data_IF_438470434584
#
_entry.id   IF_438470434584
#
_cell.length_a   1.000
_cell.length_b   1.000
_cell.length_c   1.000
_cell.angle_alpha   90.00
_cell.angle_beta   90.00
_cell.angle_gamma   90.00
#
_symmetry.space_group_name_H-M   'P 1'
#
loop_
_entity.id
_entity.type
_entity.pdbx_description
1 polymer ?
#
# COMPACT_ATOMS: atom_id res chain seq x y z
N UNK A 1 10.33 12.07 4.29
CA UNK A 1 9.29 11.61 5.21
C UNK A 1 10.22 10.34 6.19
N UNK A 2 9.46 10.22 7.22
CA UNK A 2 10.33 9.51 8.29
C UNK A 2 9.25 9.12 8.76
N UNK A 3 9.81 7.33 9.34
CA UNK A 3 8.66 6.27 10.05
C UNK A 3 7.68 6.92 11.62
N UNK A 4 6.81 6.51 11.76
CA UNK A 4 6.92 7.23 13.45
C UNK A 4 7.31 6.68 14.77
N UNK A 5 7.29 7.71 15.18
CA UNK A 5 8.38 7.53 16.17
C UNK A 5 8.92 6.19 17.12
N UNK A 6 7.24 5.46 17.53
CA UNK A 6 6.94 4.32 17.83
C UNK A 6 7.92 3.08 17.31
N UNK A 7 8.06 3.47 15.70
CA UNK A 7 9.11 2.68 15.41
C UNK A 7 10.29 2.42 15.04
N UNK A 8 10.89 3.87 15.22
CA UNK A 8 11.85 4.29 15.11
C UNK A 8 12.78 3.86 16.19
N UNK A 9 12.25 4.29 17.59
CA UNK A 9 12.62 3.67 18.83
C UNK A 9 12.47 2.19 19.16
N UNK A 10 12.04 1.17 18.26
CA UNK A 10 11.77 0.36 18.93
C UNK A 10 12.77 -0.74 17.64
N UNK A 11 13.56 -2.04 17.60
CA UNK A 11 14.21 -2.74 17.04
C UNK A 11 14.03 -2.98 15.65
N UNK A 12 12.67 -2.57 14.99
CA UNK A 12 11.78 -3.12 13.78
C UNK A 12 13.09 -2.15 12.69
N UNK A 13 13.28 -1.08 12.45
CA UNK A 13 13.75 -0.42 11.57
C UNK A 13 14.75 -1.17 10.94
N UNK A 14 15.03 -0.53 9.27
CA UNK A 14 16.14 -1.32 8.89
C UNK A 14 17.69 -1.34 9.21
N UNK A 15 18.59 -1.54 9.55
CA UNK A 15 19.43 -1.51 10.29
C UNK A 15 20.56 -0.72 8.80
N UNK A 16 20.05 -0.76 7.73
CA UNK A 16 21.59 -0.20 6.73
C UNK A 16 20.59 -0.18 5.72
N UNK A 17 21.06 0.61 4.57
CA UNK A 17 20.42 1.01 3.32
C UNK A 17 19.90 1.96 3.31
N UNK A 18 19.40 2.64 2.13
CA UNK A 18 18.19 3.64 1.90
C UNK A 18 16.82 4.14 2.80
N UNK A 19 16.74 2.98 3.48
CA UNK A 19 15.55 2.84 4.71
C UNK A 19 16.06 2.78 6.14
N UNK A 20 17.08 2.92 6.59
CA UNK A 20 17.81 2.79 7.79
C UNK A 20 17.90 4.77 8.13
N UNK A 21 17.91 5.55 7.51
CA UNK A 21 18.23 7.12 7.82
C UNK A 21 16.87 7.48 8.31
N UNK A 22 15.87 6.94 8.00
CA UNK A 22 14.26 7.59 7.88
C UNK A 22 13.45 6.63 9.45
N UNK A 23 14.23 5.06 9.42
CA UNK A 23 13.91 4.64 10.49
C UNK A 23 12.79 3.53 10.22
N UNK A 24 12.31 3.27 8.80
CA UNK A 24 11.38 2.76 8.43
C UNK A 24 11.56 1.28 8.47
N UNK A 25 10.19 0.42 8.95
CA UNK A 25 10.37 -0.96 9.50
C UNK A 25 11.23 -1.96 8.55
N UNK A 26 12.25 -2.30 8.85
CA UNK A 26 12.53 -3.79 7.71
C UNK A 26 11.99 -4.57 7.72
N UNK A 27 10.90 -4.82 6.29
CA UNK A 27 9.81 -6.28 5.64
C UNK A 27 10.79 -6.74 4.40
N UNK A 28 10.07 -7.27 3.98
CA UNK A 28 9.75 -8.38 2.75
C UNK A 28 9.12 -7.66 1.75
N UNK A 29 9.71 -6.78 0.79
CA UNK A 29 8.73 -6.24 -0.21
C UNK A 29 7.50 -7.13 -0.73
N UNK A 30 7.66 -8.34 -0.87
CA UNK A 30 6.56 -9.00 -1.17
C UNK A 30 5.46 -9.76 -0.18
N UNK A 31 6.09 -10.19 0.51
CA UNK A 31 5.12 -10.63 1.77
C UNK A 31 5.14 -9.41 3.11
N UNK A 32 5.64 -8.58 3.15
CA UNK A 32 5.46 -7.79 4.34
C UNK A 32 6.13 -8.33 5.67
N UNK A 33 6.11 -9.09 5.06
CA UNK A 33 7.03 -10.17 6.29
C UNK A 33 8.90 -8.96 7.10
N UNK A 34 8.43 -9.13 8.31
CA UNK A 34 9.74 -8.42 8.87
C UNK A 34 10.82 -9.71 8.65
N UNK A 35 12.57 -8.96 8.02
CA UNK A 35 13.14 -9.96 8.05
C UNK A 35 13.76 -10.36 8.62
N UNK A 36 14.06 -9.70 10.27
CA UNK A 36 14.56 -10.32 11.40
C UNK A 36 13.46 -10.68 12.09
N UNK A 37 12.64 -10.49 12.20
CA UNK A 37 11.36 -11.35 12.87
C UNK A 37 9.94 -11.97 12.46
N UNK A 38 10.15 -12.73 11.84
CA UNK A 38 9.11 -13.71 11.46
C UNK A 38 8.13 -13.78 11.69
N UNK A 39 7.64 -13.13 13.13
CA UNK A 39 6.29 -12.95 13.57
C UNK A 39 5.54 -11.75 13.45
N UNK A 40 6.14 -11.06 12.65
CA UNK A 40 6.06 -9.54 12.94
C UNK A 40 5.99 -8.76 11.32
N UNK A 41 4.58 -8.15 10.59
CA UNK A 41 4.60 -7.81 9.29
C UNK A 41 4.24 -5.79 9.87
N UNK A 42 4.72 -5.59 8.44
CA UNK A 42 4.90 -4.12 8.53
C UNK A 42 3.61 -3.65 7.18
N UNK A 43 2.76 -2.74 7.51
CA UNK A 43 2.13 -2.21 6.60
C UNK A 43 1.67 -0.85 5.90
N UNK A 44 1.88 -0.50 5.06
CA UNK A 44 1.43 1.30 5.48
C UNK A 44 2.38 2.06 5.42
N UNK A 45 2.75 3.23 6.19
CA UNK A 45 3.40 4.42 6.31
C UNK A 45 4.29 3.94 7.29
N UNK A 46 4.53 2.32 7.68
CA UNK A 46 5.55 1.75 8.71
C UNK A 46 6.13 1.07 7.77
N UNK A 47 5.99 0.24 7.01
CA UNK A 47 6.60 -0.33 6.07
C UNK A 47 7.99 0.37 5.26
N UNK A 48 8.92 -0.27 5.48
CA UNK A 48 10.26 0.37 4.54
C UNK A 48 10.74 -0.40 2.90
N UNK A 49 9.36 -0.27 2.11
CA UNK A 49 9.22 -0.25 0.48
C UNK A 49 9.31 0.49 -0.01
N UNK A 50 9.98 0.56 -1.26
CA UNK A 50 9.92 1.67 -2.39
C UNK A 50 8.54 1.86 -3.03
N UNK A 51 7.43 1.57 -2.51
CA UNK A 51 6.27 2.09 -2.76
C UNK A 51 4.71 1.45 -1.99
N UNK A 52 3.68 2.65 -1.98
CA UNK A 52 2.60 1.63 -1.06
C UNK A 52 2.24 2.60 0.44
N UNK A 53 2.80 3.47 0.53
CA UNK A 53 1.80 4.19 1.20
C UNK A 53 0.91 5.07 1.25
N UNK A 54 -0.25 4.63 0.55
CA UNK A 54 -1.10 5.15 0.32
C UNK A 54 -2.10 4.73 1.13
N UNK A 55 -4.06 4.63 1.09
CA UNK A 55 -4.76 4.08 1.51
C UNK A 55 -4.87 2.69 0.71
N UNK A 56 -5.18 3.20 -0.83
CA UNK A 56 -5.19 1.96 -1.56
C UNK A 56 -4.28 0.86 -1.46
N UNK A 57 -2.87 1.56 -1.47
CA UNK A 57 -1.89 0.67 -1.43
C UNK A 57 -1.95 -0.53 -0.34
N UNK A 58 -2.49 -0.30 1.06
CA UNK A 58 -2.94 -0.72 2.44
C UNK A 58 -4.11 -1.64 2.07
N UNK A 59 -4.68 -1.31 1.20
CA UNK A 59 -5.63 -2.34 0.75
C UNK A 59 -5.38 -3.79 -0.02
N UNK A 60 -4.45 -3.78 -0.11
CA UNK A 60 -3.78 -4.52 -1.39
C UNK A 60 -2.41 -5.21 -0.30
N UNK A 61 -1.71 -4.33 0.59
CA UNK A 61 -0.70 -4.88 1.36
C UNK A 61 -1.60 -5.92 2.57
N UNK A 62 -2.69 -5.40 2.87
CA UNK A 62 -3.37 -5.93 4.22
C UNK A 62 -3.77 -7.47 4.13
N UNK A 63 -4.46 -7.79 2.37
CA UNK A 63 -4.79 -9.14 2.64
C UNK A 63 -3.14 -10.32 2.15
N UNK A 64 -2.20 -9.68 1.66
CA UNK A 64 -0.81 -10.44 1.94
C UNK A 64 -0.43 -10.65 3.26
N UNK A 65 -0.26 -9.80 3.85
CA UNK A 65 0.30 -10.19 5.14
C UNK A 65 -0.87 -11.28 6.33
N UNK A 66 -2.36 -10.98 5.97
CA UNK A 66 -3.09 -11.71 6.65
C UNK A 66 -2.85 -13.16 6.06
N UNK A 67 -2.62 -12.99 4.98
CA UNK A 67 -2.11 -14.75 4.25
C UNK A 67 -0.62 -15.40 4.98
N UNK A 68 -0.14 -14.98 5.36
CA UNK A 68 1.10 -15.61 5.56
C UNK A 68 0.94 -15.54 7.02
N UNK A 69 0.21 -14.94 7.95
CA UNK A 69 -0.22 -14.50 9.01
C UNK A 69 -1.16 -16.01 9.36
N UNK A 70 -1.90 -15.92 8.42
CA UNK A 70 -2.92 -17.20 8.51
C UNK A 70 -2.02 -18.81 8.30
N UNK A 71 -0.86 -18.71 7.61
CA UNK A 71 -0.26 -19.41 6.92
C UNK A 71 0.54 -20.10 8.19
N UNK A 72 1.25 -18.97 8.82
CA UNK A 72 2.19 -19.59 9.84
C UNK A 72 1.09 -19.75 10.99
N UNK A 73 0.10 -19.62 11.28
CA UNK A 73 -0.74 -20.22 12.28
C UNK A 73 -1.15 -21.85 11.96
N UNK A 74 -1.27 -21.92 10.89
CA UNK A 74 -2.06 -23.29 10.41
C UNK A 74 -1.21 -24.24 9.83
N UNK A 75 -0.07 -23.46 9.45
CA UNK A 75 1.30 -24.69 9.02
C UNK A 75 1.38 -24.58 7.43
N UNK A 76 0.29 -23.59 6.78
CA UNK A 76 0.57 -23.93 5.23
C UNK A 76 1.12 -22.48 4.88
N UNK A 77 2.15 -22.97 3.82
CA UNK A 77 2.36 -21.84 3.29
C UNK A 77 1.98 -21.01 2.50
N UNK A 78 1.81 -19.74 2.13
CA UNK A 78 1.56 -18.86 1.53
C UNK A 78 1.80 -18.04 0.41
N UNK A 79 1.37 -18.61 -0.97
CA UNK A 79 2.20 -17.79 -1.81
C UNK A 79 1.84 -16.50 -2.12
N UNK A 80 1.06 -15.87 -1.62
CA UNK A 80 0.19 -14.26 -1.28
C UNK A 80 1.80 -13.32 -1.46
N UNK A 81 1.63 -12.87 -3.01
CA UNK A 81 2.87 -11.64 -2.82
C UNK A 81 1.87 -9.84 -3.39
N UNK A 82 2.72 -8.78 -2.77
CA UNK A 82 2.26 -7.54 -2.75
C UNK A 82 3.59 -7.36 -4.08
N UNK A 83 2.88 -6.52 -5.18
CA UNK A 83 3.35 -6.33 -6.42
C UNK A 83 3.74 -4.59 -6.08
N UNK A 84 3.52 -3.95 -4.75
CA UNK A 84 3.68 -2.84 -4.96
C UNK A 84 2.84 -1.71 -5.33
N UNK A 85 1.47 -2.51 -5.86
CA UNK A 85 0.59 -1.11 -5.96
C UNK A 85 0.33 -0.02 -5.58
N UNK A 86 0.46 0.63 -6.25
CA UNK A 86 0.30 1.88 -5.35
C UNK A 86 -0.75 2.89 -6.23
N UNK A 87 -1.56 3.64 -5.70
CA UNK A 87 -2.57 4.75 -6.26
C UNK A 87 -2.83 5.92 -5.51
N UNK A 88 -2.16 7.30 -6.38
CA UNK A 88 -2.65 8.40 -6.11
C UNK A 88 -3.92 9.42 -6.81
N UNK A 89 -4.86 9.30 -6.34
CA UNK A 89 -5.75 10.00 -7.63
C UNK A 89 -5.73 11.47 -7.24
N UNK A 90 -5.08 12.48 -8.10
CA UNK A 90 -4.48 13.76 -8.43
C UNK A 90 -5.36 14.69 -8.88
N UNK A 91 -6.22 15.79 -8.28
CA UNK A 91 -7.04 16.75 -8.26
C UNK A 91 -6.36 17.78 -9.40
N UNK A 92 -6.61 18.03 -10.20
CA UNK A 92 -5.64 18.79 -11.44
C UNK A 92 -6.18 20.61 -11.55
N UNK A 93 -7.95 20.01 -11.59
CA UNK A 93 -8.91 21.24 -11.64
C UNK A 93 -10.09 21.46 -10.72
N UNK A 94 -10.92 21.83 -10.54
CA UNK A 94 -12.55 21.98 -10.60
C UNK A 94 -12.62 20.70 -11.37
N UNK A 95 -13.48 19.82 -11.13
CA UNK A 95 -14.24 18.63 -12.05
C UNK A 95 -13.16 17.75 -12.51
N UNK A 96 -12.30 17.90 -12.84
CA UNK A 96 -10.89 17.41 -13.26
C UNK A 96 -10.22 16.48 -12.42
N UNK A 97 -9.56 15.86 -12.36
CA UNK A 97 -8.30 14.59 -11.57
C UNK A 97 -8.20 13.53 -12.53
N UNK A 98 -6.59 13.39 -11.90
CA UNK A 98 -6.12 12.12 -13.14
C UNK A 98 -5.47 11.20 -11.97
N UNK A 99 -6.40 9.71 -12.63
CA UNK A 99 -5.61 8.65 -11.65
C UNK A 99 -4.37 8.04 -11.92
N UNK A 100 -3.60 7.93 -10.98
CA UNK A 100 -2.09 7.49 -11.17
C UNK A 100 -1.99 6.46 -10.41
N UNK A 101 -1.88 5.11 -11.09
CA UNK A 101 -1.86 3.53 -10.62
C UNK A 101 0.26 3.34 -11.14
N UNK A 102 0.58 2.82 -10.25
CA UNK A 102 2.15 1.88 -10.91
C UNK A 102 1.97 0.72 -9.35
N UNK A 103 2.93 -0.41 -10.07
CA UNK A 103 3.36 -1.37 -9.62
C UNK A 103 4.82 -1.21 -8.83
N UNK A 104 6.12 -1.88 -8.78
CA UNK A 104 7.00 -1.58 -8.14
C UNK A 104 7.98 -1.47 -9.77
N UNK A 105 7.37 -2.01 -10.44
CA UNK A 105 8.22 -1.68 -11.69
C UNK A 105 7.83 -0.25 -12.73
N UNK A 106 7.18 0.72 -11.95
CA UNK A 106 6.80 1.46 -12.29
C UNK A 106 5.66 1.42 -14.29
N UNK A 107 5.14 -0.27 -13.46
CA UNK A 107 4.09 -0.15 -15.26
C UNK A 107 2.56 0.28 -14.37
N UNK A 108 2.49 0.88 -15.47
CA UNK A 108 1.03 2.03 -15.34
C UNK A 108 0.04 0.75 -15.22
N UNK A 109 -1.06 0.58 -13.63
CA UNK A 109 -1.69 -0.28 -13.46
C UNK A 109 -3.29 0.22 -13.95
N UNK A 110 -4.44 -0.10 -14.67
CA UNK A 110 -5.76 0.02 -14.45
C UNK A 110 -6.65 -0.61 -13.14
N UNK A 111 -7.37 0.26 -12.15
CA UNK A 111 -8.41 -0.93 -11.81
C UNK A 111 -9.33 -0.49 -12.38
N UNK A 112 -9.86 0.47 -13.31
CA UNK A 112 -11.18 0.86 -13.98
C UNK A 112 -10.44 0.77 -15.36
N UNK A 113 -10.59 -0.81 -16.11
CA UNK A 113 -10.24 -1.02 -17.36
C UNK A 113 -11.74 -0.39 -18.56
N UNK A 114 -11.30 0.67 -19.45
CA UNK A 114 -12.79 0.93 -20.18
C UNK A 114 -13.26 2.06 -19.73
N UNK A 115 -13.21 2.53 -18.12
CA UNK A 115 -13.88 3.41 -17.57
C UNK A 115 -12.69 4.66 -17.03
N UNK A 116 -11.45 4.72 -16.94
CA UNK A 116 -10.49 5.41 -16.46
C UNK A 116 -9.19 4.98 -17.55
N UNK A 117 -8.65 5.99 -17.67
CA UNK A 117 -7.74 5.84 -18.85
C UNK A 117 -6.66 6.32 -17.87
N UNK A 118 -6.01 5.98 -17.82
CA UNK A 118 -4.45 6.04 -16.86
C UNK A 118 -3.85 7.17 -17.77
N UNK A 119 -3.55 8.49 -16.02
CA UNK A 119 -2.66 9.79 -17.08
C UNK A 119 -3.92 10.63 -17.54
N UNK A 120 -4.91 10.73 -17.72
CA UNK A 120 -6.06 11.36 -18.50
C UNK A 120 -6.81 12.09 -17.58
N UNK A 121 -7.11 12.96 -17.56
CA UNK A 121 -7.91 14.33 -16.77
C UNK A 121 -9.61 14.10 -17.03
N UNK A 122 -9.65 13.21 -16.01
CA UNK A 122 -11.15 12.94 -16.40
C UNK A 122 -12.71 13.71 -15.14
N UNK A 123 -13.44 13.71 -15.15
CA UNK A 123 -14.84 14.05 -14.72
C UNK A 123 -15.31 13.06 -13.90
N UNK A 124 -15.28 11.83 -14.38
CA UNK A 124 -15.32 10.71 -13.58
C UNK A 124 -14.30 10.38 -12.39
N UNK A 125 -13.44 10.21 -12.52
CA UNK A 125 -11.80 10.12 -11.76
C UNK A 125 -12.29 11.20 -10.56
N UNK A 126 -12.34 12.43 -10.85
CA UNK A 126 -13.00 13.60 -9.74
C UNK A 126 -14.15 13.28 -8.70
N UNK A 127 -15.35 12.97 -9.08
CA UNK A 127 -16.06 12.07 -8.82
C UNK A 127 -16.04 10.95 -7.90
N UNK A 128 -15.42 10.05 -8.27
CA UNK A 128 -14.65 8.95 -7.55
C UNK A 128 -13.48 9.74 -5.97
N UNK A 129 -12.80 10.51 -6.41
CA UNK A 129 -12.35 11.21 -5.48
C UNK A 129 -13.43 11.91 -4.74
N UNK A 130 -13.91 12.53 -4.93
CA UNK A 130 -14.45 13.40 -3.98
C UNK A 130 -15.81 12.74 -3.33
N UNK A 131 -16.18 12.15 -4.04
CA UNK A 131 -17.88 11.45 -3.20
C UNK A 131 -17.32 9.91 -3.24
N UNK A 132 -16.44 9.42 -3.77
CA UNK A 132 -16.33 7.56 -3.63
C UNK A 132 -15.13 7.12 -2.94
N UNK A 133 -14.20 8.35 -1.95
CA UNK A 133 -13.27 7.58 -1.35
C UNK A 133 -13.87 7.75 -0.49
N UNK A 134 -14.36 8.25 0.60
CA UNK A 134 -14.65 8.29 1.78
C UNK A 134 -16.04 7.15 1.87
N UNK A 135 -16.60 6.81 1.56
CA UNK A 135 -17.53 5.89 1.51
C UNK A 135 -16.61 4.40 1.44
N UNK A 136 -15.59 4.68 0.19
CA UNK A 136 -14.97 3.44 0.32
C UNK A 136 -14.07 3.15 1.32
N UNK A 137 -13.57 3.78 1.94
CA UNK A 137 -12.39 3.84 2.95
C UNK A 137 -12.83 3.85 4.89
N UNK A 138 -14.44 3.98 4.60
CA UNK A 138 -15.29 3.57 5.64
C UNK A 138 -16.12 2.26 5.76
N UNK A 139 -15.81 1.87 4.40
CA UNK A 139 -16.51 0.13 4.16
C UNK A 139 -15.06 -0.82 4.13
N UNK A 140 -13.94 -0.14 3.84
CA UNK A 140 -12.68 -0.38 4.21
C UNK A 140 -12.29 -1.05 5.83
N UNK A 141 -12.20 0.05 6.76
CA UNK A 141 -12.12 0.14 8.22
C UNK A 141 -13.43 -0.96 8.59
N UNK A 142 -14.42 -1.28 8.17
CA UNK A 142 -15.39 -2.47 7.90
C UNK A 142 -14.64 -3.75 7.77
N UNK A 143 -14.04 -4.04 7.02
CA UNK A 143 -13.82 -5.34 6.77
C UNK A 143 -14.59 -5.59 5.40
N UNK A 144 -15.02 -4.44 5.16
CA UNK A 144 -16.05 -4.86 3.38
C UNK A 144 -15.98 -4.41 2.11
N UNK A 145 -14.27 -4.21 2.08
CA UNK A 145 -14.13 -3.97 1.10
C UNK A 145 -12.93 -4.77 0.32
#
# INVERSE_FOLDING_TARGET
>A
MRAPQVVRDSPLPWTEGIWAADGWMEVDRSTLRHKRFPNVFGVGDVAGVPKGKTAASVKWQVPVAVSHLIGDITGKASSASYNGYTSCPLITRLGRAMLVEFDYQDNLITSFPGVVAPLEELWVTWVIKTMGLKPTYLTMLRGRA
#
